data_IF_628155627661
#
_entry.id   IF_628155627661
#
_cell.length_a   1.000
_cell.length_b   1.000
_cell.length_c   1.000
_cell.angle_alpha   90.00
_cell.angle_beta   90.00
_cell.angle_gamma   90.00
#
_symmetry.space_group_name_H-M   'P 1'
#
loop_
_entity.id
_entity.type
_entity.pdbx_description
1 polymer ?
#
# COMPACT_ATOMS: atom_id res chain seq x y z
N UNK A 1 25.70 -28.31 -18.74
CA UNK A 1 26.11 -27.10 -17.88
C UNK A 1 25.60 -25.78 -18.37
N UNK A 2 24.20 -25.35 -18.16
CA UNK A 2 24.05 -23.97 -18.01
C UNK A 2 24.30 -22.81 -17.80
N UNK A 3 25.05 -22.05 -18.86
CA UNK A 3 26.03 -20.91 -18.91
C UNK A 3 24.92 -19.96 -17.55
N UNK A 4 26.02 -19.10 -16.67
CA UNK A 4 25.61 -17.84 -15.95
C UNK A 4 24.48 -17.13 -16.89
N UNK A 5 24.42 -16.65 -18.08
CA UNK A 5 23.83 -16.02 -19.19
C UNK A 5 22.44 -16.60 -19.25
N UNK A 6 22.37 -18.36 -19.27
CA UNK A 6 21.16 -18.39 -19.29
C UNK A 6 19.91 -18.27 -17.90
N UNK A 7 20.59 -18.30 -16.88
CA UNK A 7 20.05 -18.35 -15.45
C UNK A 7 19.43 -16.52 -16.08
N UNK A 8 20.20 -16.09 -16.13
CA UNK A 8 19.78 -14.56 -15.72
C UNK A 8 18.33 -13.83 -16.90
N UNK A 9 18.45 -14.60 -17.88
CA UNK A 9 17.60 -14.70 -18.65
C UNK A 9 16.37 -15.18 -18.30
N UNK A 10 16.53 -16.46 -17.62
CA UNK A 10 14.63 -16.78 -17.22
C UNK A 10 14.55 -15.96 -15.93
N UNK A 11 15.56 -15.31 -15.51
CA UNK A 11 14.97 -14.51 -14.12
C UNK A 11 14.50 -13.16 -14.34
N UNK A 12 15.17 -12.71 -15.54
CA UNK A 12 14.82 -11.54 -16.26
C UNK A 12 12.96 -11.71 -16.74
N UNK A 13 12.99 -12.57 -17.73
CA UNK A 13 11.69 -13.10 -18.21
C UNK A 13 10.14 -13.08 -16.64
N UNK A 14 10.79 -13.22 -15.37
CA UNK A 14 9.95 -12.92 -14.64
C UNK A 14 9.73 -11.57 -13.57
N UNK A 15 10.34 -10.49 -13.91
CA UNK A 15 10.50 -9.59 -13.52
C UNK A 15 9.52 -8.34 -14.27
N UNK A 16 9.34 -7.48 -13.93
CA UNK A 16 8.49 -6.03 -14.27
C UNK A 16 9.91 -5.58 -15.16
N UNK A 17 9.69 -4.99 -15.82
CA UNK A 17 10.95 -3.47 -16.40
C UNK A 17 11.38 -2.90 -14.70
N UNK A 18 10.15 -2.44 -14.09
CA UNK A 18 11.17 -1.81 -13.03
C UNK A 18 11.71 -2.83 -11.79
N UNK A 19 11.36 -3.69 -11.52
CA UNK A 19 12.23 -4.45 -11.39
C UNK A 19 13.47 -4.82 -12.00
N UNK A 20 13.73 -5.22 -13.04
CA UNK A 20 14.93 -5.14 -13.81
C UNK A 20 15.72 -4.05 -13.76
N UNK A 21 15.49 -2.87 -13.89
CA UNK A 21 15.72 -1.43 -13.54
C UNK A 21 16.52 -1.43 -12.53
N UNK A 22 16.12 -1.66 -11.74
CA UNK A 22 16.07 -1.55 -10.03
C UNK A 22 17.09 -2.63 -9.89
N UNK A 23 17.35 -3.97 -10.31
CA UNK A 23 18.17 -4.68 -10.31
C UNK A 23 19.98 -4.18 -10.48
N UNK A 24 19.94 -3.81 -11.81
CA UNK A 24 20.92 -3.28 -12.66
C UNK A 24 21.34 -1.92 -11.85
N UNK A 25 20.88 -1.02 -11.25
CA UNK A 25 21.20 0.11 -10.65
C UNK A 25 21.83 -0.19 -9.52
N UNK A 26 20.94 -1.36 -8.58
CA UNK A 26 20.90 -1.85 -7.40
C UNK A 26 22.90 -2.60 -7.41
N UNK A 27 22.91 -3.22 -8.82
CA UNK A 27 24.80 -3.64 -8.89
C UNK A 27 25.20 -2.90 -8.79
N UNK A 28 25.06 -2.02 -9.39
CA UNK A 28 26.12 -0.48 -9.59
C UNK A 28 26.08 0.39 -8.73
N UNK A 29 25.23 0.06 -7.34
CA UNK A 29 25.55 0.76 -6.19
C UNK A 29 26.54 0.99 -5.24
N UNK A 30 27.48 1.21 -5.33
CA UNK A 30 28.18 1.43 -4.49
C UNK A 30 28.60 2.70 -2.96
N UNK A 31 27.74 3.56 -3.62
CA UNK A 31 27.85 5.08 -3.05
C UNK A 31 26.93 5.28 -1.59
N UNK A 32 26.39 5.84 -0.95
CA UNK A 32 25.68 6.53 -0.71
C UNK A 32 24.74 7.35 -1.12
N UNK A 33 24.98 8.48 -1.98
CA UNK A 33 24.74 8.79 -2.58
C UNK A 33 23.57 8.08 -3.86
N UNK A 34 23.93 7.21 -4.61
CA UNK A 34 23.50 5.92 -5.40
C UNK A 34 22.29 5.05 -4.56
N UNK A 35 23.04 5.45 -3.04
CA UNK A 35 21.59 4.35 -2.36
C UNK A 35 20.24 5.47 -1.95
N UNK A 36 21.05 6.32 -2.12
CA UNK A 36 19.64 7.61 -1.49
C UNK A 36 18.73 7.61 -2.88
N UNK A 37 19.49 7.73 -3.93
CA UNK A 37 18.35 7.76 -5.51
C UNK A 37 17.65 6.38 -5.42
N UNK A 38 18.37 5.44 -5.00
CA UNK A 38 17.70 3.62 -5.37
C UNK A 38 16.17 4.20 -3.76
N UNK A 39 16.39 4.50 -2.71
CA UNK A 39 15.42 4.91 -2.11
C UNK A 39 14.54 5.75 -2.52
N UNK A 40 14.77 6.98 -3.52
CA UNK A 40 13.62 8.12 -3.96
C UNK A 40 12.86 7.43 -5.02
N UNK A 41 13.51 6.36 -5.92
CA UNK A 41 12.98 5.87 -7.27
C UNK A 41 11.79 4.61 -6.61
N UNK A 42 12.36 3.69 -5.80
CA UNK A 42 11.67 2.52 -5.55
C UNK A 42 11.31 2.44 -4.03
N UNK A 43 10.17 1.63 -3.78
CA UNK A 43 9.34 1.26 -2.48
C UNK A 43 10.51 0.38 -1.69
N UNK A 44 11.24 0.95 -0.93
CA UNK A 44 12.67 0.36 -0.43
C UNK A 44 12.63 0.35 1.21
N UNK A 45 12.44 -0.99 1.79
CA UNK A 45 12.03 -1.03 3.25
C UNK A 45 13.49 -1.16 3.88
N UNK A 46 13.85 -1.59 4.99
CA UNK A 46 14.92 -2.15 6.02
C UNK A 46 14.68 -2.76 6.86
N UNK A 47 14.74 -4.19 6.18
CA UNK A 47 14.42 -5.24 7.23
C UNK A 47 15.88 -5.94 7.96
N UNK A 48 16.24 -5.65 9.37
CA UNK A 48 17.38 -6.16 9.86
C UNK A 48 18.43 -5.57 9.68
N UNK A 49 18.65 -4.17 8.73
CA UNK A 49 19.40 -3.83 8.52
C UNK A 49 20.16 -3.51 7.10
N UNK A 50 19.39 -4.06 6.37
CA UNK A 50 19.39 -4.98 5.17
C UNK A 50 18.42 -4.69 4.14
N UNK A 51 18.88 -3.98 2.64
CA UNK A 51 17.45 -3.25 2.04
C UNK A 51 16.70 -4.35 1.32
N UNK A 52 15.75 -4.29 1.97
CA UNK A 52 14.06 -4.95 1.38
C UNK A 52 13.47 -4.58 -0.02
N UNK A 53 12.88 -4.85 -0.91
CA UNK A 53 11.88 -3.40 -1.56
C UNK A 53 10.53 -4.57 -1.63
N UNK A 54 9.24 -3.17 -1.33
CA UNK A 54 7.97 -3.99 -1.34
C UNK A 54 7.84 -4.13 -2.92
N UNK A 55 7.28 -5.84 -3.20
CA UNK A 55 6.80 -6.12 -4.32
C UNK A 55 5.39 -7.05 -4.08
N UNK A 56 4.61 -6.29 -5.39
CA UNK A 56 3.99 -7.79 -5.82
C UNK A 56 4.54 -8.87 -6.03
N UNK A 57 4.33 -10.22 -5.52
CA UNK A 57 5.18 -11.34 -6.46
C UNK A 57 3.73 -12.26 -6.51
N UNK A 58 4.04 -12.77 -7.72
CA UNK A 58 2.41 -13.35 -8.17
C UNK A 58 3.15 -15.06 -8.42
N UNK A 59 2.34 -15.64 -7.67
CA UNK A 59 2.56 -16.93 -7.55
C UNK A 59 2.14 -17.71 -8.61
N UNK A 60 2.71 -19.42 -8.84
CA UNK A 60 1.88 -20.33 -10.08
C UNK A 60 0.61 -20.71 -9.71
N UNK A 61 0.64 -21.10 -8.33
CA UNK A 61 -0.46 -21.63 -7.33
C UNK A 61 -0.55 -21.03 -6.25
N UNK A 62 -1.61 -20.37 -5.41
CA UNK A 62 -1.83 -19.54 -4.39
C UNK A 62 -1.37 -20.09 -3.02
N UNK A 63 -1.42 -21.51 -3.09
CA UNK A 63 -0.97 -22.77 -1.75
C UNK A 63 0.45 -23.35 -2.03
N UNK A 64 1.25 -22.87 -3.51
CA UNK A 64 2.19 -23.34 -3.18
C UNK A 64 3.14 -21.91 -2.99
N UNK A 65 3.98 -21.87 -1.45
CA UNK A 65 4.48 -20.86 -0.80
C UNK A 65 6.27 -21.23 -1.05
N UNK A 66 6.58 -22.70 -1.28
CA UNK A 66 7.58 -23.41 -1.07
C UNK A 66 9.31 -22.03 -2.08
N UNK A 67 9.88 -22.31 -1.28
CA UNK A 67 11.35 -21.14 -1.35
C UNK A 67 10.76 -20.11 -0.52
N UNK A 68 9.81 -19.30 -0.43
CA UNK A 68 9.66 -17.95 -0.25
C UNK A 68 10.47 -17.99 1.01
N UNK A 69 10.29 -18.92 2.30
CA UNK A 69 10.61 -18.60 3.41
C UNK A 69 12.58 -18.40 3.65
N UNK A 70 13.03 -19.40 3.03
CA UNK A 70 14.04 -19.64 2.71
C UNK A 70 15.10 -18.78 2.19
N UNK A 71 14.18 -17.84 1.73
CA UNK A 71 15.09 -16.89 0.81
C UNK A 71 14.56 -15.07 1.46
N UNK A 72 13.82 -15.32 2.78
CA UNK A 72 14.30 -14.50 3.73
C UNK A 72 12.48 -13.40 2.99
N UNK A 73 11.78 -14.18 2.58
CA UNK A 73 10.50 -13.01 1.94
C UNK A 73 9.18 -12.98 2.77
N UNK A 74 9.18 -11.82 3.07
CA UNK A 74 8.37 -11.17 4.19
C UNK A 74 6.56 -11.24 3.57
N UNK A 75 5.62 -11.91 3.65
CA UNK A 75 4.57 -11.64 2.75
C UNK A 75 3.86 -10.85 4.16
N UNK A 76 3.50 -9.91 3.53
CA UNK A 76 2.62 -9.26 4.68
C UNK A 76 0.82 -9.19 3.96
N UNK A 77 -0.03 -9.61 3.07
CA UNK A 77 -0.64 -10.00 2.41
C UNK A 77 -1.14 -10.91 1.29
N UNK A 78 -1.89 -11.85 1.29
CA UNK A 78 -2.50 -12.52 0.09
C UNK A 78 -3.58 -12.54 -0.27
N UNK A 79 -4.04 -12.13 -1.62
CA UNK A 79 -5.08 -12.77 -2.68
C UNK A 79 -4.70 -13.33 -3.56
N UNK A 80 -5.54 -14.42 -3.26
CA UNK A 80 -5.43 -15.71 -4.10
C UNK A 80 -3.78 -15.75 -4.43
N UNK A 81 -3.47 -15.35 -5.97
CA UNK A 81 -1.77 -15.58 -5.97
C UNK A 81 -1.06 -14.54 -6.06
N UNK A 82 -1.89 -13.57 -5.57
CA UNK A 82 -1.00 -12.49 -5.50
C UNK A 82 -0.56 -12.05 -4.18
N UNK A 83 0.89 -12.00 -3.47
CA UNK A 83 0.99 -11.58 -2.57
C UNK A 83 2.00 -10.20 -2.53
N UNK A 84 1.29 -9.62 -1.64
CA UNK A 84 2.06 -8.04 -1.33
C UNK A 84 3.52 -8.71 -0.29
N UNK A 85 4.51 -8.39 -0.62
CA UNK A 85 6.18 -8.91 -0.27
C UNK A 85 6.87 -7.82 0.31
N UNK A 86 7.96 -8.33 1.29
CA UNK A 86 9.20 -7.29 1.24
C UNK A 86 10.21 -8.53 1.15
N UNK A 87 11.02 -8.29 0.13
CA UNK A 87 11.62 -9.36 -0.27
C UNK A 87 13.26 -8.62 -0.35
N UNK A 88 14.08 -9.26 0.38
CA UNK A 88 15.91 -8.51 0.47
C UNK A 88 16.13 -8.73 -1.24
N UNK A 89 17.04 -7.32 -1.01
CA UNK A 89 17.42 -6.94 -2.32
C UNK A 89 18.37 -7.87 -3.05
N UNK A 90 19.08 -8.45 -2.18
CA UNK A 90 19.84 -9.46 -2.59
C UNK A 90 19.59 -11.07 -2.73
N UNK A 91 18.49 -11.24 -2.61
CA UNK A 91 17.55 -12.43 -3.27
C UNK A 91 16.58 -12.86 -3.94
N UNK A 92 16.37 -11.24 -4.78
CA UNK A 92 15.58 -11.14 -5.79
C UNK A 92 15.39 -12.15 -7.13
N UNK A 93 16.87 -12.22 -7.83
CA UNK A 93 17.04 -12.90 -8.28
C UNK A 93 16.82 -14.84 -8.20
N UNK A 94 17.43 -15.04 -6.83
CA UNK A 94 16.80 -16.40 -6.27
C UNK A 94 14.81 -16.70 -6.61
N UNK A 95 14.51 -15.68 -5.44
CA UNK A 95 13.07 -15.47 -5.65
C UNK A 95 12.05 -15.81 -6.56
N UNK A 96 12.83 -15.44 -7.70
CA UNK A 96 12.47 -14.89 -9.50
C UNK A 96 12.36 -16.53 -10.43
N UNK A 97 13.52 -17.14 -9.29
CA UNK A 97 13.81 -18.31 -10.00
C UNK A 97 13.07 -19.63 -9.78
N UNK A 98 12.32 -19.22 -8.36
CA UNK A 98 11.74 -20.53 -7.68
C UNK A 98 10.52 -21.13 -8.72
N UNK A 99 10.27 -22.00 -8.75
CA UNK A 99 8.74 -22.52 -9.65
C UNK A 99 7.51 -22.03 -8.64
N UNK A 100 6.84 -21.89 -7.72
CA UNK A 100 6.42 -21.64 -7.39
C UNK A 100 5.96 -20.25 -7.83
N UNK A 101 6.93 -18.91 -7.90
CA UNK A 101 6.99 -17.32 -8.38
C UNK A 101 6.86 -18.02 -10.02
N UNK A 102 5.34 -17.24 -10.67
CA UNK A 102 5.25 -16.69 -12.01
C UNK A 102 5.51 -15.18 -12.19
N UNK A 103 5.98 -14.08 -11.32
CA UNK A 103 6.16 -13.05 -11.28
C UNK A 103 6.58 -12.16 -10.55
N UNK A 104 7.19 -11.11 -10.74
CA UNK A 104 7.71 -10.12 -9.27
C UNK A 104 7.41 -8.98 -9.87
N UNK A 105 6.71 -8.03 -8.94
CA UNK A 105 6.79 -6.61 -9.52
C UNK A 105 6.82 -5.36 -8.58
N UNK A 106 8.24 -4.86 -8.17
CA UNK A 106 8.22 -4.22 -6.88
C UNK A 106 7.80 -2.86 -7.29
N UNK A 107 7.43 -2.24 -6.33
CA UNK A 107 6.64 -0.96 -5.88
C UNK A 107 7.86 0.17 -6.03
N UNK A 108 7.06 1.61 -6.40
CA UNK A 108 6.84 2.84 -6.19
C UNK A 108 6.84 3.47 -5.18
N UNK A 109 8.04 4.65 -4.61
CA UNK A 109 7.27 5.08 -3.32
C UNK A 109 5.86 5.93 -3.72
N UNK A 110 4.61 5.89 -3.11
CA UNK A 110 3.80 7.28 -3.08
C UNK A 110 3.87 8.67 -2.40
N UNK A 111 3.77 9.37 -2.90
CA UNK A 111 4.03 10.83 -2.68
C UNK A 111 2.65 11.33 -2.76
N UNK A 112 2.19 12.04 -1.37
CA UNK A 112 1.12 12.98 -0.96
C UNK A 112 1.08 14.25 -1.64
N UNK A 113 -0.06 13.98 -2.33
CA UNK A 113 -0.47 15.60 -2.89
C UNK A 113 -1.17 16.21 -2.31
N UNK A 114 -1.46 17.45 -1.96
CA UNK A 114 -2.41 18.28 -1.56
C UNK A 114 -2.84 19.16 -2.77
N UNK A 115 -3.58 18.74 -3.40
CA UNK A 115 -5.05 19.56 -4.08
C UNK A 115 -6.10 20.59 -3.39
N UNK A 116 -5.75 21.46 -3.43
CA UNK A 116 -6.96 22.30 -2.91
C UNK A 116 -7.87 22.62 -4.21
N UNK A 117 -8.90 21.50 -4.59
CA UNK A 117 -9.79 21.85 -5.68
C UNK A 117 -11.33 22.33 -4.58
N UNK A 118 -10.99 23.42 -4.16
CA UNK A 118 -11.88 23.52 -4.22
C UNK A 118 -13.39 24.88 -5.23
N UNK A 119 -14.08 23.82 -5.21
CA UNK A 119 -15.15 24.77 -6.18
C UNK A 119 -16.14 23.68 -6.55
N UNK A 120 -17.46 24.07 -5.82
CA UNK A 120 -18.63 23.71 -5.64
C UNK A 120 -19.07 23.86 -7.24
N UNK A 121 -18.46 25.06 -7.65
CA UNK A 121 -19.04 25.69 -9.26
C UNK A 121 -18.25 24.77 -10.17
N UNK A 122 -17.28 24.08 -9.91
CA UNK A 122 -16.81 23.22 -11.53
C UNK A 122 -17.21 21.47 -10.65
N UNK A 123 -17.58 21.40 -9.94
CA UNK A 123 -17.98 19.51 -10.09
C UNK A 123 -19.76 19.37 -9.90
N UNK A 124 -20.74 20.90 -9.79
CA UNK A 124 -21.78 20.82 -9.46
C UNK A 124 -22.34 19.80 -8.12
N UNK A 125 -21.59 19.78 -7.73
CA UNK A 125 -21.93 18.31 -6.30
C UNK A 125 -23.51 19.02 -5.92
N UNK A 126 -23.29 20.05 -5.23
CA UNK A 126 -24.38 20.98 -4.87
C UNK A 126 -26.10 20.61 -5.66
N UNK A 127 -26.04 20.91 -6.75
CA UNK A 127 -27.06 20.48 -7.62
C UNK A 127 -27.59 18.78 -7.19
N UNK A 128 -26.79 18.57 -7.17
CA UNK A 128 -26.94 16.53 -6.91
C UNK A 128 -27.20 16.34 -5.60
N UNK A 129 -26.54 17.09 -4.49
CA UNK A 129 -27.11 16.93 -3.39
C UNK A 129 -28.40 17.44 -3.15
N UNK A 130 -29.19 18.61 -3.98
CA UNK A 130 -30.25 19.39 -3.80
C UNK A 130 -31.13 18.48 -4.75
N UNK A 131 -31.17 17.59 -5.55
CA UNK A 131 -31.97 16.98 -6.21
C UNK A 131 -32.45 18.10 -7.68
N UNK A 132 -31.49 18.65 -7.76
CA UNK A 132 -31.93 20.02 -8.91
C UNK A 132 -32.02 18.92 -10.42
N UNK A 133 -32.63 18.85 -11.15
CA UNK A 133 -33.29 18.15 -11.87
C UNK A 133 -33.16 16.53 -11.69
N UNK A 134 -33.04 16.01 -10.79
CA UNK A 134 -33.18 14.76 -10.58
C UNK A 134 -34.15 14.09 -9.59
N UNK A 135 -34.41 13.00 -9.86
CA UNK A 135 -36.07 12.07 -9.05
C UNK A 135 -35.85 12.48 -7.54
N UNK A 136 -34.68 12.52 -7.13
CA UNK A 136 -34.50 12.75 -5.33
C UNK A 136 -33.15 13.55 -5.73
N UNK A 137 -32.72 14.05 -4.01
CA UNK A 137 -31.42 14.19 -3.87
C UNK A 137 -30.90 12.96 -3.18
N UNK A 138 -29.20 13.00 -3.93
CA UNK A 138 -27.63 12.41 -3.55
C UNK A 138 -27.42 12.67 -2.94
N UNK A 139 -27.14 12.74 -1.48
CA UNK A 139 -26.02 12.89 -0.29
C UNK A 139 -24.96 12.11 -0.10
N UNK A 140 -24.86 10.59 -0.99
CA UNK A 140 -24.45 9.73 -0.47
C UNK A 140 -24.41 8.66 0.51
N UNK A 141 -26.18 9.28 1.35
CA UNK A 141 -26.24 8.64 2.50
C UNK A 141 -26.57 6.82 2.42
N UNK A 142 -26.45 6.47 3.56
CA UNK A 142 -26.17 4.80 3.61
C UNK A 142 -24.82 4.44 2.44
N UNK A 143 -23.69 5.23 1.81
CA UNK A 143 -22.65 4.52 1.03
C UNK A 143 -21.67 4.24 1.96
N UNK A 144 -21.45 2.89 1.79
CA UNK A 144 -20.02 3.08 2.48
C UNK A 144 -18.70 3.30 1.51
N UNK A 145 -17.78 4.27 1.69
CA UNK A 145 -16.81 4.64 0.92
C UNK A 145 -15.32 4.13 1.41
N UNK A 146 -14.45 3.48 1.64
CA UNK A 146 -13.01 3.15 1.42
C UNK A 146 -12.35 4.08 0.77
N UNK A 147 -11.35 4.48 1.84
CA UNK A 147 -10.15 5.42 1.74
C UNK A 147 -8.84 4.79 1.93
N UNK A 148 -7.88 4.98 1.36
CA UNK A 148 -6.28 4.60 1.98
C UNK A 148 -5.36 6.08 1.21
N UNK A 149 -5.40 6.33 2.48
CA UNK A 149 -4.39 7.61 2.67
C UNK A 149 -3.85 7.67 3.92
N UNK A 150 -2.96 8.93 3.94
CA UNK A 150 -2.06 8.75 5.68
C UNK A 150 -2.61 10.47 6.12
N UNK A 151 -2.45 10.60 7.16
CA UNK A 151 -2.92 11.43 8.39
C UNK A 151 -4.08 11.54 8.39
N UNK A 152 -4.57 10.65 8.83
CA UNK A 152 -6.19 10.92 9.71
C UNK A 152 -5.75 10.99 10.82
N UNK A 153 -6.43 12.22 11.26
CA UNK A 153 -6.82 12.74 12.69
C UNK A 153 -8.35 12.17 12.71
N UNK A 154 -8.46 10.73 13.42
CA UNK A 154 -9.82 10.17 13.78
C UNK A 154 -10.74 10.99 14.04
N UNK A 155 -10.57 11.75 15.39
CA UNK A 155 -11.64 12.47 15.84
C UNK A 155 -11.66 14.11 15.36
N UNK A 156 -11.67 14.12 13.98
CA UNK A 156 -11.38 15.41 13.08
C UNK A 156 -13.19 15.28 13.50
N UNK A 157 -13.66 16.85 13.71
CA UNK A 157 -16.17 16.87 13.92
C UNK A 157 -16.28 16.91 12.33
N UNK A 158 -14.95 17.25 10.96
CA UNK A 158 -15.56 16.27 9.53
C UNK A 158 -16.00 15.46 9.84
N UNK A 159 -15.21 14.20 10.71
CA UNK A 159 -15.80 12.61 10.44
C UNK A 159 -17.12 12.62 11.35
N UNK A 160 -17.63 13.38 12.07
CA UNK A 160 -19.07 13.40 13.24
C UNK A 160 -20.45 13.48 11.95
N UNK A 161 -21.47 13.43 12.69
CA UNK A 161 -22.87 13.38 11.41
C UNK A 161 -22.69 14.96 11.59
N UNK A 162 -24.06 15.93 11.52
CA UNK A 162 -24.51 16.99 11.37
C UNK A 162 -24.32 17.71 12.90
N UNK A 163 -24.89 16.89 13.69
CA UNK A 163 -24.89 17.60 15.48
C UNK A 163 -23.66 17.74 15.92
N UNK A 164 -22.72 16.92 15.47
CA UNK A 164 -21.27 16.69 16.19
C UNK A 164 -21.39 15.49 17.28
N UNK A 165 -22.20 14.59 17.55
CA UNK A 165 -22.48 13.53 18.14
C UNK A 165 -21.69 12.11 17.78
N UNK A 166 -21.96 11.67 16.62
CA UNK A 166 -21.96 10.37 16.13
C UNK A 166 -20.89 10.42 15.24
N UNK A 167 -19.52 9.52 15.39
CA UNK A 167 -18.27 9.47 14.54
C UNK A 167 -18.98 8.57 13.08
N UNK A 168 -18.78 9.23 12.08
CA UNK A 168 -19.71 8.38 10.72
C UNK A 168 -18.41 7.18 10.37
N UNK A 169 -16.81 7.50 10.85
CA UNK A 169 -16.08 6.20 10.45
C UNK A 169 -16.75 4.83 11.45
N UNK A 170 -16.54 3.76 10.11
CA UNK A 170 -16.97 2.58 10.38
C UNK A 170 -15.96 1.54 10.77
N UNK A 171 -14.68 1.73 10.54
CA UNK A 171 -13.71 0.61 10.28
C UNK A 171 -12.35 1.77 10.25
N UNK A 172 -11.19 1.56 10.69
CA UNK A 172 -9.81 1.96 10.54
C UNK A 172 -8.94 0.93 10.35
N UNK A 173 -8.13 0.81 9.31
CA UNK A 173 -7.08 -0.37 9.39
C UNK A 173 -5.44 0.57 9.58
N UNK A 174 -4.87 0.97 11.16
CA UNK A 174 -3.29 1.67 10.57
C UNK A 174 -2.58 0.96 10.71
N UNK A 175 -2.25 0.68 9.09
CA UNK A 175 -0.91 -0.08 9.18
C UNK A 175 0.13 0.33 9.42
N UNK A 176 0.96 1.65 10.06
CA UNK A 176 1.66 1.70 10.81
C UNK A 176 1.82 1.53 12.02
N UNK A 177 0.76 0.76 12.87
CA UNK A 177 0.81 0.96 14.03
C UNK A 177 1.13 -0.70 14.31
N UNK A 178 1.63 -1.50 15.37
CA UNK A 178 1.61 -2.44 15.68
C UNK A 178 0.66 -3.59 16.73
N UNK A 179 -0.42 -4.06 16.39
CA UNK A 179 -1.19 -4.57 16.58
C UNK A 179 -1.99 -5.92 16.36
N UNK A 180 -3.61 -6.09 16.55
CA UNK A 180 -4.55 -7.14 15.84
C UNK A 180 -4.78 -6.43 14.20
N UNK A 181 -4.35 -7.02 13.60
CA UNK A 181 -4.13 -6.68 11.90
C UNK A 181 -6.29 -7.54 11.66
N UNK A 182 -6.19 -6.58 10.28
CA UNK A 182 -7.58 -6.71 9.53
C UNK A 182 -7.71 -9.00 9.35
N UNK A 183 -8.59 -9.34 9.12
CA UNK A 183 -8.62 -10.70 8.82
C UNK A 183 -7.74 -11.04 7.60
N UNK A 184 -7.27 -11.38 7.20
CA UNK A 184 -6.09 -11.58 6.08
C UNK A 184 -5.13 -11.28 5.58
N UNK A 185 -4.67 -10.63 6.75
CA UNK A 185 -3.66 -9.56 6.85
C UNK A 185 -2.67 -9.72 7.72
N UNK A 186 -1.33 -9.16 7.80
CA UNK A 186 -0.44 -9.92 8.64
C UNK A 186 0.44 -8.47 9.32
N UNK A 187 0.00 -7.59 9.68
CA UNK A 187 0.30 -6.24 10.49
C UNK A 187 -0.67 -5.34 10.27
N UNK A 188 -0.34 -4.11 10.85
CA UNK A 188 -1.47 -3.15 11.42
C UNK A 188 -2.02 -3.26 12.32
N UNK A 189 -3.12 -2.27 12.75
CA UNK A 189 -4.11 -2.67 13.58
C UNK A 189 -5.48 -2.16 13.48
N UNK A 190 -5.95 -2.94 13.02
CA UNK A 190 -7.36 -2.54 13.11
C UNK A 190 -8.31 -2.11 14.04
N UNK A 191 -9.23 -1.02 13.68
CA UNK A 191 -10.20 -0.61 15.21
C UNK A 191 -11.44 -1.00 14.10
N UNK A 192 -12.22 -0.83 15.51
CA UNK A 192 -13.76 -1.70 14.71
C UNK A 192 -15.31 -1.07 14.81
N UNK A 193 -14.83 -0.44 16.42
CA UNK A 193 -15.97 0.37 16.62
C UNK A 193 -15.05 2.02 17.15
N UNK A 194 -16.50 2.82 17.46
CA UNK A 194 -16.37 4.16 17.63
C UNK A 194 -15.36 4.50 19.16
N UNK A 195 -15.42 3.49 19.56
CA UNK A 195 -14.25 4.26 21.38
C UNK A 195 -12.56 4.11 20.46
N UNK A 196 -12.74 2.72 19.86
CA UNK A 196 -11.14 2.55 19.86
C UNK A 196 -10.41 3.27 18.70
N UNK A 197 -11.46 3.91 17.63
CA UNK A 197 -11.36 4.98 16.73
C UNK A 197 -10.77 6.60 17.12
N UNK A 198 -11.46 6.87 18.57
CA UNK A 198 -11.58 8.18 18.88
C UNK A 198 -10.21 7.72 19.87
N UNK A 199 -9.97 6.77 21.00
CA UNK A 199 -9.24 6.56 21.43
C UNK A 199 -7.47 6.57 20.53
N UNK A 200 -7.60 6.10 19.30
CA UNK A 200 -6.46 6.26 18.51
C UNK A 200 -6.42 7.56 18.43
N UNK A 201 -6.92 8.38 18.48
CA UNK A 201 -7.11 9.61 17.52
C UNK A 201 -6.39 9.94 16.37
N UNK A 202 -5.41 9.15 15.95
CA UNK A 202 -5.00 9.52 14.04
C UNK A 202 -3.79 8.40 14.19
N UNK A 203 -3.62 8.07 13.12
CA UNK A 203 -2.59 7.29 11.93
C UNK A 203 -1.41 7.97 12.61
N UNK A 204 -0.56 9.09 12.29
CA UNK A 204 0.65 9.71 12.35
C UNK A 204 0.21 11.31 12.33
N UNK A 205 1.33 12.03 12.73
CA UNK A 205 1.26 13.70 13.03
C UNK A 205 0.85 14.18 11.17
N UNK A 206 0.22 14.29 10.59
CA UNK A 206 -0.57 14.80 9.32
C UNK A 206 -1.88 14.58 8.99
N UNK A 207 -2.08 15.73 8.00
CA UNK A 207 -3.48 16.41 8.02
C UNK A 207 -4.32 15.63 6.48
N UNK A 208 -3.46 15.26 5.82
CA UNK A 208 -3.50 15.37 4.26
C UNK A 208 -4.64 14.51 4.00
N UNK A 209 -5.14 13.22 4.48
CA UNK A 209 -5.78 11.78 4.23
C UNK A 209 -7.48 12.66 5.32
N UNK A 210 -6.94 13.65 6.27
CA UNK A 210 -8.37 14.71 7.16
C UNK A 210 -8.95 15.51 6.16
N UNK A 211 -8.05 15.98 5.37
CA UNK A 211 -8.86 16.84 4.70
C UNK A 211 -9.18 16.97 3.32
N UNK A 212 -8.73 15.17 2.46
CA UNK A 212 -9.49 14.82 1.59
C UNK A 212 -10.60 14.25 1.79
N UNK A 213 -10.69 13.84 2.91
CA UNK A 213 -11.90 12.97 3.18
C UNK A 213 -12.88 13.73 4.04
N UNK A 214 -12.42 14.72 4.85
CA UNK A 214 -13.50 15.25 5.54
C UNK A 214 -14.13 17.00 4.52
#
# INVERSE_FOLDING_TARGET
>A
MATLGSFLLNAEEKMSPSTQNFLRSYESTSTISQRAKLKSTYAINQNNGEMAVSAFLHLVDENNLDGLEENQVIINAQYGTILSTNIPADNLISVSQLPSVKYIEIGRPVHQRMNNVRSEQFSNVNKIHEGTGLTQAYTGKDVIVGIIDGGFQYNHINFYDTEGKNLRIKRVWNQNQSGTPPTGYYYGTEYTNAEEIIAAKQDYAASHATHVTG
#
